data_IF_867280984805
#
_entry.id   IF_867280984805
#
_cell.length_a   1.000
_cell.length_b   1.000
_cell.length_c   1.000
_cell.angle_alpha   90.00
_cell.angle_beta   90.00
_cell.angle_gamma   90.00
#
_symmetry.space_group_name_H-M   'P 1'
#
loop_
_entity.id
_entity.type
_entity.pdbx_description
1 polymer ?
#
# COMPACT_ATOMS: atom_id res chain seq x y z
N UNK A 1 -22.21 18.27 13.59
CA UNK A 1 -21.04 19.46 12.81
C UNK A 1 -21.82 19.30 11.11
N UNK A 2 -21.57 18.05 10.58
CA UNK A 2 -21.56 18.03 9.54
C UNK A 2 -23.06 18.03 8.79
N UNK A 3 -23.96 17.33 9.62
CA UNK A 3 -25.44 17.19 9.48
C UNK A 3 -26.05 19.05 9.28
N UNK A 4 -25.39 19.96 10.57
CA UNK A 4 -25.46 21.01 10.34
C UNK A 4 -25.36 22.00 9.59
N UNK A 5 -23.56 22.17 9.01
CA UNK A 5 -23.18 22.44 8.23
C UNK A 5 -22.51 22.48 6.60
N UNK A 6 -23.30 21.05 6.42
CA UNK A 6 -22.90 20.47 5.10
C UNK A 6 -21.14 20.38 5.38
N UNK A 7 -20.87 20.64 3.40
CA UNK A 7 -19.54 20.64 3.28
C UNK A 7 -18.37 22.29 3.62
N UNK A 8 -19.52 22.42 4.82
CA UNK A 8 -18.82 24.02 4.95
C UNK A 8 -17.69 23.66 6.28
N UNK A 9 -16.18 23.32 5.54
CA UNK A 9 -14.90 22.89 6.27
C UNK A 9 -14.58 24.46 6.99
N UNK A 10 -15.14 25.21 6.51
CA UNK A 10 -14.27 26.26 7.38
C UNK A 10 -14.88 26.22 8.78
N UNK A 11 -16.35 26.40 8.24
CA UNK A 11 -17.22 26.84 9.99
C UNK A 11 -17.20 25.70 10.53
N UNK A 12 -17.07 24.22 10.30
CA UNK A 12 -17.18 23.01 10.54
C UNK A 12 -15.10 23.07 11.19
N UNK A 13 -14.45 23.34 10.98
CA UNK A 13 -12.86 23.68 10.95
C UNK A 13 -13.05 24.31 12.21
N UNK A 14 -13.35 25.68 12.29
CA UNK A 14 -13.10 26.83 13.11
C UNK A 14 -13.86 26.39 14.52
N UNK A 15 -15.48 25.38 14.93
CA UNK A 15 -15.90 25.30 15.47
C UNK A 15 -14.99 24.25 16.26
N UNK A 16 -14.22 23.31 15.27
CA UNK A 16 -13.51 22.18 16.28
C UNK A 16 -11.98 22.27 16.67
N UNK A 17 -11.68 23.87 16.41
CA UNK A 17 -10.14 24.27 16.42
C UNK A 17 -9.45 23.19 15.42
N UNK A 18 -9.87 22.92 14.54
CA UNK A 18 -8.50 22.30 13.44
C UNK A 18 -8.94 22.61 12.10
N UNK A 19 -7.95 23.34 11.42
CA UNK A 19 -7.68 23.89 10.09
C UNK A 19 -9.12 23.02 8.57
N UNK A 20 -9.94 23.50 7.98
CA UNK A 20 -10.62 23.34 7.36
C UNK A 20 -10.39 21.70 6.39
N UNK A 21 -9.03 22.07 5.75
CA UNK A 21 -8.30 20.33 5.10
C UNK A 21 -8.08 19.49 6.40
N UNK A 22 -7.66 19.55 7.15
CA UNK A 22 -8.13 18.48 7.95
C UNK A 22 -9.52 17.93 8.33
N UNK A 23 -10.29 18.62 8.66
CA UNK A 23 -11.74 18.42 8.89
C UNK A 23 -12.29 17.53 7.57
N UNK A 24 -11.88 18.36 6.17
CA UNK A 24 -12.52 17.54 5.26
C UNK A 24 -12.25 15.90 5.43
N UNK A 25 -10.25 15.92 5.08
CA UNK A 25 -9.73 15.19 5.09
C UNK A 25 -10.44 13.38 5.97
N UNK A 26 -10.29 14.24 7.35
CA UNK A 26 -10.73 13.24 8.82
C UNK A 26 -12.03 12.41 8.07
N UNK A 27 -13.40 13.87 7.85
CA UNK A 27 -14.58 13.22 7.08
C UNK A 27 -14.79 12.61 6.09
N UNK A 28 -13.36 12.30 5.21
CA UNK A 28 -13.62 11.72 3.72
C UNK A 28 -13.02 10.32 4.29
N UNK A 29 -12.07 10.03 4.92
CA UNK A 29 -11.80 8.96 6.12
C UNK A 29 -12.86 8.23 6.86
N UNK A 30 -13.85 8.42 7.46
CA UNK A 30 -14.27 8.33 8.20
C UNK A 30 -16.14 8.05 7.63
N UNK A 31 -15.95 6.89 6.87
CA UNK A 31 -17.36 6.40 6.37
C UNK A 31 -17.27 5.50 7.35
N UNK A 32 -18.76 5.61 8.57
CA UNK A 32 -18.76 5.04 9.20
C UNK A 32 -19.66 3.36 8.79
N UNK A 33 -19.79 3.51 8.12
CA UNK A 33 -20.19 2.34 6.95
C UNK A 33 -19.31 1.45 6.80
N UNK A 34 -17.98 1.71 6.80
CA UNK A 34 -16.97 0.27 6.20
C UNK A 34 -16.93 -1.00 6.78
N UNK A 35 -17.20 -1.90 6.73
CA UNK A 35 -16.93 -2.90 7.08
C UNK A 35 -15.64 -3.14 7.73
N UNK A 36 -15.43 -3.83 9.20
CA UNK A 36 -13.95 -4.17 9.62
C UNK A 36 -13.89 -5.66 9.61
N UNK A 37 -12.79 -5.93 9.72
CA UNK A 37 -12.65 -7.63 9.85
C UNK A 37 -12.55 -8.04 8.03
N UNK A 38 -12.67 -9.85 8.27
CA UNK A 38 -12.13 -10.02 7.21
C UNK A 38 -12.62 -9.98 5.68
N UNK A 39 -12.03 -10.11 4.57
CA UNK A 39 -12.82 -10.10 3.41
C UNK A 39 -13.65 -11.19 2.61
N UNK A 40 -14.72 -10.94 2.55
CA UNK A 40 -15.06 -12.04 1.93
C UNK A 40 -14.81 -12.38 0.33
N UNK A 41 -15.77 -13.10 -0.02
CA UNK A 41 -15.05 -13.49 -1.74
C UNK A 41 -15.54 -12.59 -2.98
N UNK A 42 -16.93 -11.91 -2.36
CA UNK A 42 -17.96 -11.20 -2.78
C UNK A 42 -17.20 -9.65 -3.06
N UNK A 43 -16.38 -8.86 -1.54
CA UNK A 43 -15.77 -7.78 -1.63
C UNK A 43 -14.79 -8.29 -2.40
N UNK A 44 -13.88 -9.21 -2.25
CA UNK A 44 -12.67 -9.47 -3.15
C UNK A 44 -12.63 -9.17 -4.72
N UNK A 45 -13.62 -10.10 -5.13
CA UNK A 45 -14.58 -10.23 -6.31
C UNK A 45 -14.99 -8.65 -7.14
N UNK A 46 -15.65 -7.97 -6.22
CA UNK A 46 -15.70 -6.45 -6.35
C UNK A 46 -14.88 -5.96 -6.44
N UNK A 47 -13.98 -5.68 -5.02
CA UNK A 47 -12.75 -4.87 -5.39
C UNK A 47 -11.87 -5.30 -6.96
N UNK A 48 -11.31 -6.46 -7.33
CA UNK A 48 -10.90 -6.96 -8.34
C UNK A 48 -11.64 -6.10 -9.66
N UNK A 49 -12.95 -6.45 -10.49
CA UNK A 49 -13.57 -6.35 -11.18
C UNK A 49 -13.67 -4.52 -11.55
N UNK A 50 -13.91 -3.57 -10.12
CA UNK A 50 -13.41 -2.55 -9.98
C UNK A 50 -12.36 -2.09 -10.69
N UNK A 51 -11.32 -2.08 -10.05
CA UNK A 51 -10.39 -1.68 -10.50
C UNK A 51 -9.29 -1.94 -11.67
N UNK A 52 -10.03 -3.64 -12.19
CA UNK A 52 -9.66 -3.58 -13.64
C UNK A 52 -10.57 -2.77 -14.47
N UNK A 53 -11.73 -2.46 -14.41
CA UNK A 53 -12.24 -1.57 -15.13
C UNK A 53 -11.78 -0.09 -15.21
N UNK A 54 -11.45 0.51 -13.71
CA UNK A 54 -11.10 1.57 -13.54
C UNK A 54 -9.44 1.79 -14.25
N UNK A 55 -8.66 0.93 -14.49
CA UNK A 55 -7.49 1.05 -15.13
C UNK A 55 -7.56 0.43 -16.34
N UNK A 56 -8.56 -0.05 -17.02
CA UNK A 56 -8.71 -0.20 -18.67
C UNK A 56 -6.95 -1.79 -18.66
N UNK A 57 -7.72 -2.56 -17.28
CA UNK A 57 -6.24 -3.88 -17.47
C UNK A 57 -7.53 -5.55 -17.57
N UNK A 58 -7.10 -6.27 -17.85
CA UNK A 58 -7.80 -7.50 -17.78
C UNK A 58 -7.59 -8.28 -16.47
N UNK A 59 -8.44 -9.34 -15.88
CA UNK A 59 -8.33 -9.82 -14.80
C UNK A 59 -6.84 -10.55 -15.02
N UNK A 60 -6.17 -10.81 -13.93
CA UNK A 60 -5.01 -11.23 -14.11
C UNK A 60 -3.34 -10.23 -14.08
N UNK A 61 -3.64 -8.98 -14.88
CA UNK A 61 -2.63 -7.85 -15.26
C UNK A 61 -2.40 -7.85 -13.68
N UNK A 62 -1.46 -7.17 -13.65
CA UNK A 62 -0.41 -6.77 -12.47
C UNK A 62 -0.76 -5.03 -12.71
N UNK A 63 -1.34 -4.49 -11.41
CA UNK A 63 -1.90 -2.95 -11.56
C UNK A 63 -1.32 -3.25 -9.93
N UNK A 64 -0.44 -2.17 -10.20
CA UNK A 64 0.69 -1.45 -8.78
C UNK A 64 0.31 0.07 -8.90
N UNK A 65 0.04 0.86 -9.85
CA UNK A 65 0.30 2.21 -10.10
C UNK A 65 -0.90 2.94 -11.15
N UNK A 66 -1.45 3.53 -11.07
CA UNK A 66 -2.74 4.73 -11.62
C UNK A 66 -4.03 4.51 -11.09
N UNK A 67 -4.05 3.86 -10.24
CA UNK A 67 -4.94 3.50 -9.30
C UNK A 67 -5.88 4.79 -8.46
N UNK A 68 -7.22 4.83 -8.95
CA UNK A 68 -7.93 6.37 -8.22
C UNK A 68 -8.44 5.21 -6.70
N UNK A 69 -8.18 5.14 -5.52
CA UNK A 69 -8.08 3.91 -4.49
C UNK A 69 -9.45 4.62 -4.38
N UNK A 70 -9.71 6.03 -4.26
CA UNK A 70 -10.97 6.92 -3.78
C UNK A 70 -12.36 5.87 -4.46
N UNK A 71 -12.39 6.45 -5.95
CA UNK A 71 -13.23 6.20 -6.91
C UNK A 71 -13.31 4.23 -6.52
N UNK A 72 -12.52 3.48 -6.50
CA UNK A 72 -12.27 2.33 -6.22
C UNK A 72 -13.26 1.92 -5.17
N UNK A 73 -12.90 2.43 -4.03
CA UNK A 73 -14.11 2.09 -2.57
C UNK A 73 -15.42 2.67 -2.45
N UNK A 74 -15.18 4.13 -3.73
CA UNK A 74 -16.86 4.14 -3.95
C UNK A 74 -17.83 3.07 -4.66
N UNK A 75 -17.13 2.80 -5.26
CA UNK A 75 -17.70 1.64 -6.25
C UNK A 75 -17.90 0.15 -5.47
N UNK A 76 -16.71 0.05 -4.38
CA UNK A 76 -17.05 -1.46 -3.89
C UNK A 76 -18.24 -0.79 -2.41
N UNK A 77 -18.23 -0.21 -2.30
CA UNK A 77 -19.21 0.66 -1.39
C UNK A 77 -19.25 -0.22 0.12
N UNK A 78 -18.19 -0.43 0.21
CA UNK A 78 -18.23 -1.72 2.10
C UNK A 78 -17.01 -1.31 2.77
N UNK A 79 -16.07 -0.92 2.08
CA UNK A 79 -14.33 -1.12 2.54
C UNK A 79 -14.31 0.37 1.97
N UNK A 80 -13.15 1.68 3.06
CA UNK A 80 -12.59 2.75 2.65
C UNK A 80 -11.27 2.38 1.90
N UNK A 81 -11.02 3.62 1.48
CA UNK A 81 -9.83 3.73 0.32
C UNK A 81 -8.61 3.20 0.87
N UNK A 82 -8.28 3.25 2.06
CA UNK A 82 -7.15 2.88 2.56
C UNK A 82 -7.50 1.48 2.64
N UNK A 83 -8.51 0.72 2.95
CA UNK A 83 -8.71 -0.97 3.12
C UNK A 83 -8.59 -1.21 1.71
N UNK A 84 -9.32 -1.11 0.71
CA UNK A 84 -9.17 -1.35 -0.91
C UNK A 84 -7.69 -1.54 -1.13
N UNK A 85 -6.98 0.09 -1.01
CA UNK A 85 -5.04 -0.32 -1.78
C UNK A 85 -4.67 -0.99 -0.83
N UNK A 86 -5.15 -1.45 0.51
CA UNK A 86 -4.07 -2.01 1.40
C UNK A 86 -4.31 -3.79 0.90
N UNK A 87 -5.72 -4.08 0.58
CA UNK A 87 -6.13 -5.39 0.30
C UNK A 87 -5.63 -5.55 -1.26
N UNK A 88 -5.63 -4.99 -2.30
CA UNK A 88 -5.37 -5.27 -3.65
C UNK A 88 -3.22 -4.78 -3.86
N UNK A 89 -2.79 -3.64 -3.31
CA UNK A 89 -1.45 -4.17 -3.16
C UNK A 89 -0.82 -5.20 -2.43
N UNK A 90 -1.65 -5.61 -1.35
CA UNK A 90 -0.76 -6.57 -0.34
C UNK A 90 -0.68 -8.36 -0.70
N UNK A 91 -1.95 -8.16 -1.20
CA UNK A 91 -2.69 -9.73 -1.23
C UNK A 91 -3.35 -9.59 -2.78
N UNK A 92 -4.40 -9.25 -3.33
CA UNK A 92 -5.39 -9.67 -3.97
C UNK A 92 -4.57 -9.45 -5.90
N UNK A 93 -3.74 -8.43 -6.19
CA UNK A 93 -3.36 -8.44 -7.10
C UNK A 93 -2.29 -9.86 -7.52
N UNK A 94 -1.66 -10.14 -6.29
CA UNK A 94 -0.41 -11.30 -6.42
C UNK A 94 -1.12 -12.50 -6.82
N UNK A 95 -2.25 -12.67 -5.97
CA UNK A 95 -3.31 -13.51 -5.78
C UNK A 95 -3.80 -13.94 -7.57
N UNK A 96 -4.27 -12.82 -8.31
CA UNK A 96 -4.97 -13.04 -9.48
C UNK A 96 -4.28 -13.15 -10.46
N UNK A 97 -2.62 -12.58 -10.37
CA UNK A 97 -1.45 -12.83 -11.58
C UNK A 97 -0.73 -14.18 -11.16
N UNK A 98 -1.64 -15.24 -10.38
CA UNK A 98 -1.11 -16.99 -10.08
C UNK A 98 0.48 -16.41 -9.43
N UNK A 99 0.59 -15.37 -8.29
CA UNK A 99 1.98 -15.36 -7.86
C UNK A 99 2.50 -16.61 -7.17
N UNK A 100 3.75 -16.59 -6.70
CA UNK A 100 4.22 -17.99 -5.71
C UNK A 100 4.54 -17.19 -4.49
N UNK A 101 4.18 -18.06 -3.04
CA UNK A 101 4.38 -17.61 -1.62
C UNK A 101 6.13 -17.20 -1.77
N UNK A 102 6.11 -16.28 -0.40
CA UNK A 102 7.51 -15.45 -0.82
C UNK A 102 8.50 -16.14 0.08
N UNK A 103 9.92 -16.63 0.04
CA UNK A 103 10.35 -17.47 0.69
C UNK A 103 11.41 -17.02 1.20
N UNK A 104 12.44 -17.57 2.01
CA UNK A 104 13.56 -17.57 2.79
C UNK A 104 14.18 -17.09 1.89
N UNK A 105 14.51 -17.77 0.44
CA UNK A 105 15.84 -17.22 -0.43
C UNK A 105 15.27 -16.05 -1.24
N UNK A 106 13.80 -15.67 -1.09
CA UNK A 106 13.44 -14.33 -1.63
C UNK A 106 13.98 -12.77 -1.00
N UNK A 107 13.98 -13.11 0.82
CA UNK A 107 14.85 -12.34 1.85
C UNK A 107 15.81 -12.11 1.53
N UNK A 108 17.05 -13.01 0.88
CA UNK A 108 18.42 -13.38 0.84
C UNK A 108 18.77 -12.57 -0.81
N UNK A 109 17.59 -12.78 -1.58
CA UNK A 109 17.85 -12.02 -2.72
C UNK A 109 17.33 -10.54 -2.83
N UNK A 110 16.59 -10.46 -1.80
CA UNK A 110 16.34 -8.88 -1.51
C UNK A 110 17.27 -8.06 -0.93
N UNK A 111 17.72 -8.76 -0.59
CA UNK A 111 19.20 -8.23 0.30
C UNK A 111 20.35 -8.29 -0.67
N UNK A 112 20.69 -8.89 -1.25
CA UNK A 112 21.47 -9.18 -2.55
C UNK A 112 21.46 -8.11 -3.87
N UNK A 113 20.12 -7.89 -4.08
CA UNK A 113 19.41 -7.38 -5.13
C UNK A 113 19.74 -5.33 -4.60
N UNK A 114 19.55 -5.33 -2.98
CA UNK A 114 19.48 -3.67 -2.73
C UNK A 114 21.14 -3.28 -2.66
N UNK A 115 22.04 -4.46 -2.44
CA UNK A 115 23.32 -4.29 -2.01
C UNK A 115 24.15 -4.10 -3.18
N UNK A 116 23.72 -4.61 -4.65
CA UNK A 116 24.23 -4.65 -5.59
C UNK A 116 23.94 -3.01 -6.64
N UNK A 117 22.72 -2.01 -5.82
CA UNK A 117 22.33 -0.98 -6.28
C UNK A 117 23.22 0.26 -5.81
N UNK A 118 24.52 -0.34 -4.88
CA UNK A 118 25.10 0.66 -5.03
C UNK A 118 24.53 2.31 -4.43
N UNK A 119 23.43 2.38 -3.51
CA UNK A 119 22.79 3.64 -3.16
C UNK A 119 23.49 3.82 -1.89
N UNK A 120 23.51 5.63 -1.60
CA UNK A 120 24.00 5.89 -0.43
C UNK A 120 22.67 5.93 0.47
N UNK A 121 21.32 6.30 0.14
CA UNK A 121 20.33 6.32 1.11
C UNK A 121 19.35 5.26 0.66
N UNK A 122 18.39 4.53 1.48
CA UNK A 122 17.39 4.11 1.14
C UNK A 122 16.28 4.48 0.24
N UNK A 123 16.35 5.88 0.19
CA UNK A 123 15.47 6.59 -0.45
C UNK A 123 15.42 6.92 -2.03
N UNK A 124 17.21 6.52 -2.17
CA UNK A 124 17.43 6.33 -3.41
C UNK A 124 16.89 4.86 -4.53
N UNK A 125 16.29 4.15 -3.51
CA UNK A 125 16.10 2.75 -4.04
C UNK A 125 14.53 3.17 -5.05
N UNK A 126 15.10 2.91 -6.30
CA UNK A 126 13.78 2.45 -7.15
C UNK A 126 13.06 1.12 -6.70
N UNK A 127 12.11 1.66 -5.75
CA UNK A 127 11.05 -0.12 -5.43
C UNK A 127 10.27 -0.12 -6.60
N UNK A 128 9.92 0.65 -7.74
CA UNK A 128 9.07 -0.07 -8.85
C UNK A 128 9.87 -0.97 -9.58
N UNK A 129 11.45 -0.57 -10.08
CA UNK A 129 12.41 -1.01 -10.81
C UNK A 129 12.93 -2.44 -9.90
N UNK A 130 12.84 -2.26 -8.76
CA UNK A 130 13.49 -3.65 -7.70
C UNK A 130 12.45 -4.65 -7.50
N UNK A 131 10.91 -4.42 -8.08
CA UNK A 131 9.92 -5.27 -7.92
C UNK A 131 9.81 -6.12 -8.93
N UNK A 132 10.53 -5.89 -10.05
CA UNK A 132 10.30 -6.38 -11.51
C UNK A 132 10.86 -7.95 -11.67
N UNK A 133 10.89 -8.76 -12.34
CA UNK A 133 11.25 -9.99 -12.30
C UNK A 133 10.92 -11.02 -11.67
N UNK A 134 10.26 -10.78 -10.00
CA UNK A 134 9.46 -11.21 -9.21
C UNK A 134 8.41 -12.36 -9.25
N UNK A 135 7.82 -13.57 -9.29
CA UNK A 135 6.78 -13.65 -8.81
C UNK A 135 6.16 -14.20 -7.74
N UNK A 136 6.99 -13.72 -6.49
CA UNK A 136 6.31 -13.34 -5.14
C UNK A 136 6.14 -12.37 -4.70
N UNK A 137 6.61 -11.37 -5.21
CA UNK A 137 6.91 -9.68 -5.22
C UNK A 137 5.11 -9.39 -4.96
N UNK A 138 4.05 -8.94 -4.24
CA UNK A 138 2.91 -8.68 -4.60
C UNK A 138 2.68 -6.92 -5.23
N UNK A 139 3.83 -5.80 -4.54
CA UNK A 139 3.90 -4.71 -5.42
C UNK A 139 5.16 -4.31 -4.44
N UNK A 140 5.13 -3.03 -5.49
CA UNK A 140 6.79 -2.28 -5.06
C UNK A 140 6.62 -1.71 -3.46
N UNK A 141 5.59 -1.34 -3.02
CA UNK A 141 5.54 -0.85 -1.33
C UNK A 141 5.31 -2.24 -0.70
N UNK A 142 4.44 -2.95 -0.98
CA UNK A 142 4.82 -4.80 -0.49
C UNK A 142 6.29 -5.17 -0.32
N UNK A 143 6.66 -5.14 -1.12
CA UNK A 143 8.37 -5.58 -1.29
C UNK A 143 9.02 -3.99 -0.18
N UNK A 144 9.12 -2.85 -0.26
CA UNK A 144 9.19 -1.93 0.57
C UNK A 144 8.79 -2.35 2.36
N UNK A 145 7.92 -2.95 2.26
CA UNK A 145 7.61 -3.15 3.94
C UNK A 145 8.20 -4.23 4.05
N UNK A 146 8.58 -5.42 3.29
CA UNK A 146 9.42 -6.27 3.56
C UNK A 146 10.83 -6.14 3.75
N UNK A 147 11.37 -5.11 3.34
CA UNK A 147 12.80 -4.55 3.25
C UNK A 147 12.78 -3.78 4.85
N UNK A 148 11.69 -2.93 5.09
CA UNK A 148 11.27 -2.16 6.16
C UNK A 148 11.45 -3.46 7.67
N UNK A 149 10.81 -4.43 7.43
CA UNK A 149 10.96 -5.75 8.63
C UNK A 149 11.94 -6.39 8.45
N UNK A 150 12.91 -6.79 7.40
CA UNK A 150 14.22 -7.43 7.70
C UNK A 150 15.25 -6.26 8.21
N UNK A 151 15.31 -5.35 7.85
CA UNK A 151 16.27 -4.14 7.92
C UNK A 151 15.96 -4.09 9.92
N UNK A 152 15.22 -4.05 10.97
CA UNK A 152 14.63 -4.24 11.78
C UNK A 152 15.07 -5.13 12.70
N UNK A 153 15.23 -6.34 12.11
CA UNK A 153 16.19 -7.33 12.48
C UNK A 153 17.40 -7.16 13.53
N UNK A 154 17.99 -5.99 12.78
CA UNK A 154 18.99 -5.56 13.38
C UNK A 154 18.87 -4.20 14.20
N UNK A 155 19.29 -4.65 15.84
CA UNK A 155 19.24 -3.45 16.96
C UNK A 155 19.57 -2.40 16.51
N UNK A 156 20.64 -1.96 16.25
CA UNK A 156 21.21 -0.72 15.83
C UNK A 156 20.35 -0.05 14.64
N UNK A 157 19.77 -0.34 13.82
CA UNK A 157 19.32 0.01 12.50
C UNK A 157 19.05 1.11 11.82
N UNK A 158 18.69 1.99 13.20
CA UNK A 158 18.54 3.89 13.20
C UNK A 158 19.87 4.18 13.30
N UNK A 159 21.11 3.60 13.60
CA UNK A 159 22.49 4.13 14.12
C UNK A 159 23.27 4.19 13.22
N UNK A 160 23.01 2.70 12.32
CA UNK A 160 24.21 2.44 11.37
C UNK A 160 23.96 2.99 10.18
N UNK A 161 24.84 3.64 9.26
CA UNK A 161 24.37 3.81 7.72
C UNK A 161 23.76 2.71 6.97
N UNK A 162 23.24 3.41 6.00
CA UNK A 162 22.61 2.26 5.15
C UNK A 162 23.56 1.28 4.61
N UNK A 163 24.45 2.13 4.13
CA UNK A 163 25.77 0.98 3.16
C UNK A 163 26.24 -0.28 4.44
N UNK A 164 26.48 0.12 5.86
CA UNK A 164 27.30 -0.94 6.68
C UNK A 164 25.49 -1.21 7.31
N UNK A 165 24.73 -0.76 7.36
CA UNK A 165 23.61 -2.08 7.18
C UNK A 165 22.97 -2.60 6.30
N UNK A 166 23.37 -2.69 5.20
CA UNK A 166 23.60 -3.91 3.98
C UNK A 166 24.43 -4.42 4.36
N UNK A 167 25.97 -4.53 4.21
CA UNK A 167 27.29 -5.13 4.99
C UNK A 167 26.74 -6.06 5.70
N UNK A 168 25.99 -5.74 6.88
CA UNK A 168 25.66 -6.83 7.94
C UNK A 168 24.35 -7.68 7.73
N UNK A 169 23.97 -7.28 6.68
CA UNK A 169 22.83 -8.14 6.34
C UNK A 169 23.35 -9.59 5.19
N UNK A 170 24.39 -8.99 4.24
CA UNK A 170 24.87 -10.35 3.83
C UNK A 170 25.95 -11.37 4.85
#
# INVERSE_FOLDING_TARGET
LRIKHGNDWATIGAALGRSASSVKDRCRLMKDTCNTGKWTEEEEKRLAEVVHELTSTEPGDIVTQGVSWAAVAERVGTRSEKQCRSKWLNYLNWKQSGGTEWTKEDEINLILRIAELDVADENDINWDLLAEGWSSVRSPQWLRSKWWTIKRQIANHKDVSFPVLIKGLK
#
